data_IF_357713949469
#
_entry.id   IF_357713949469
#
_cell.length_a   1.000
_cell.length_b   1.000
_cell.length_c   1.000
_cell.angle_alpha   90.00
_cell.angle_beta   90.00
_cell.angle_gamma   90.00
#
_symmetry.space_group_name_H-M   'P 1'
#
loop_
_entity.id
_entity.type
_entity.pdbx_description
1 polymer ?
#
# COMPACT_ATOMS: atom_id res chain seq x y z
N UNK A 1 21.29 -15.82 -2.41
CA UNK A 1 20.23 -15.34 -1.69
C UNK A 1 20.36 -15.29 -0.30
N UNK A 2 19.17 -13.82 0.02
CA UNK A 2 18.74 -13.54 1.13
C UNK A 2 17.27 -13.53 1.04
N UNK A 3 16.72 -13.88 2.37
CA UNK A 3 15.12 -13.57 2.71
C UNK A 3 14.95 -12.47 2.91
N UNK A 4 14.18 -11.27 2.45
CA UNK A 4 13.96 -10.00 2.78
C UNK A 4 12.73 -9.44 3.40
N UNK A 5 11.54 -10.58 3.11
CA UNK A 5 10.64 -10.25 3.62
C UNK A 5 9.20 -11.75 3.70
N UNK A 6 9.45 -12.62 4.65
CA UNK A 6 8.47 -13.65 5.39
C UNK A 6 6.76 -13.22 4.49
N UNK A 7 6.24 -14.46 4.85
CA UNK A 7 4.57 -13.90 4.86
C UNK A 7 4.31 -15.80 5.20
N UNK A 8 3.40 -15.52 5.98
CA UNK A 8 2.99 -17.05 6.29
C UNK A 8 1.27 -17.43 5.32
N UNK A 9 1.26 -18.39 5.09
CA UNK A 9 0.20 -18.66 4.17
C UNK A 9 -0.14 -20.24 5.32
N UNK A 10 -1.75 -20.30 5.13
CA UNK A 10 -2.50 -20.66 6.07
C UNK A 10 -3.82 -21.75 4.78
N UNK A 11 -3.86 -22.50 5.20
CA UNK A 11 -5.19 -23.39 4.71
C UNK A 11 -5.89 -23.64 5.62
N UNK A 12 -7.69 -23.28 4.89
CA UNK A 12 -8.76 -23.92 6.02
C UNK A 12 -8.80 -25.25 5.64
N UNK A 13 -8.74 -25.61 6.64
CA UNK A 13 -9.65 -27.34 6.70
C UNK A 13 -10.35 -27.75 8.10
N UNK A 14 -11.45 -27.85 7.21
CA UNK A 14 -12.64 -28.13 8.36
C UNK A 14 -13.23 -26.83 9.48
N UNK A 15 -12.54 -25.89 9.68
CA UNK A 15 -12.57 -24.76 10.56
C UNK A 15 -11.47 -24.60 11.54
N UNK A 16 -10.51 -25.08 10.96
CA UNK A 16 -9.05 -24.99 11.83
C UNK A 16 -8.06 -24.37 10.90
N UNK A 17 -7.52 -23.31 10.62
CA UNK A 17 -6.31 -23.17 10.12
C UNK A 17 -4.95 -23.62 10.31
N UNK A 18 -4.36 -24.42 9.62
CA UNK A 18 -3.05 -25.08 9.13
C UNK A 18 -2.15 -24.50 8.77
N UNK A 19 -1.23 -24.17 8.76
CA UNK A 19 -0.11 -23.47 8.40
C UNK A 19 0.48 -24.57 6.76
N UNK A 20 0.29 -23.86 6.17
CA UNK A 20 0.39 -24.55 5.02
C UNK A 20 2.12 -24.48 4.43
N UNK A 21 2.72 -23.40 4.34
CA UNK A 21 3.68 -22.87 3.79
C UNK A 21 4.40 -21.03 4.14
N UNK A 22 5.72 -21.07 4.35
CA UNK A 22 6.10 -19.80 3.98
C UNK A 22 6.20 -19.33 2.83
N UNK A 23 5.75 -18.42 2.33
CA UNK A 23 5.85 -17.50 1.25
C UNK A 23 6.78 -15.92 1.48
N UNK A 24 8.14 -16.09 0.86
CA UNK A 24 8.54 -14.61 0.75
C UNK A 24 9.48 -14.41 -0.48
N UNK A 25 10.20 -13.15 -0.23
CA UNK A 25 10.52 -12.30 -0.89
C UNK A 25 12.01 -12.26 -0.57
N UNK A 26 12.78 -13.09 -1.14
CA UNK A 26 14.40 -13.25 -1.64
C UNK A 26 15.16 -11.63 -2.49
N UNK A 27 16.05 -11.47 -1.87
CA UNK A 27 16.85 -10.96 -2.75
C UNK A 27 18.43 -11.38 -3.37
N UNK A 28 18.69 -11.66 -4.60
CA UNK A 28 19.89 -11.57 -5.05
C UNK A 28 20.27 -10.81 -5.96
N UNK A 29 21.73 -10.46 -6.34
CA UNK A 29 22.57 -9.76 -7.21
C UNK A 29 21.60 -8.45 -7.91
N UNK A 30 20.89 -7.77 -6.79
CA UNK A 30 20.01 -6.67 -7.11
C UNK A 30 18.47 -7.32 -7.80
N UNK A 31 18.23 -8.37 -8.13
CA UNK A 31 16.94 -9.23 -8.48
C UNK A 31 16.17 -9.33 -7.27
N UNK A 32 15.04 -9.44 -6.99
CA UNK A 32 13.92 -9.94 -6.41
C UNK A 32 13.09 -11.41 -6.84
N UNK A 33 13.67 -12.48 -5.75
CA UNK A 33 12.54 -13.55 -6.35
C UNK A 33 12.01 -13.77 -5.20
N UNK A 34 10.35 -14.16 -5.68
CA UNK A 34 9.24 -14.83 -4.41
C UNK A 34 9.45 -15.99 -4.46
N UNK A 35 10.11 -17.43 -3.70
CA UNK A 35 10.24 -18.11 -2.96
C UNK A 35 8.83 -18.75 -1.65
N UNK A 36 8.68 -20.11 -2.24
CA UNK A 36 8.04 -20.46 -0.88
C UNK A 36 9.02 -21.64 0.05
N UNK A 37 8.85 -21.93 1.46
CA UNK A 37 9.45 -22.67 1.78
C UNK A 37 8.45 -23.52 2.89
N UNK A 38 8.11 -24.66 3.26
CA UNK A 38 7.62 -25.43 3.66
C UNK A 38 7.69 -25.12 5.55
N UNK A 39 9.35 -24.96 5.93
CA UNK A 39 9.15 -24.42 7.30
C UNK A 39 9.36 -22.96 7.54
N UNK A 40 8.93 -22.77 9.08
CA UNK A 40 8.54 -21.03 9.22
C UNK A 40 9.58 -20.82 9.47
N UNK A 41 10.53 -21.31 9.50
CA UNK A 41 12.53 -20.54 9.86
C UNK A 41 13.02 -21.36 9.10
N UNK A 42 13.17 -21.22 7.65
CA UNK A 42 14.36 -21.88 7.10
C UNK A 42 15.71 -21.92 7.63
N UNK A 43 16.51 -23.05 7.62
CA UNK A 43 18.03 -22.98 8.33
C UNK A 43 18.51 -22.83 6.87
N UNK A 44 18.41 -23.35 6.05
CA UNK A 44 19.23 -23.32 4.61
C UNK A 44 18.22 -22.57 3.54
N UNK A 45 19.26 -22.14 2.52
CA UNK A 45 18.53 -21.42 1.27
C UNK A 45 18.42 -23.00 0.13
N UNK A 46 18.88 -23.79 0.63
CA UNK A 46 18.78 -24.88 -0.53
C UNK A 46 17.02 -25.69 0.26
N UNK A 47 16.39 -25.22 1.12
CA UNK A 47 14.43 -25.59 1.61
C UNK A 47 14.14 -24.85 0.93
N UNK A 48 14.19 -23.57 -0.04
CA UNK A 48 13.56 -22.55 -0.58
C UNK A 48 12.93 -23.62 -2.36
N UNK A 49 11.91 -23.68 -2.09
CA UNK A 49 11.13 -24.19 -3.83
C UNK A 49 10.58 -23.09 -4.51
N UNK A 50 9.90 -23.45 -5.58
CA UNK A 50 9.37 -22.53 -6.40
C UNK A 50 9.71 -21.11 -6.26
N UNK A 51 11.03 -21.03 -6.78
CA UNK A 51 11.52 -19.94 -7.07
C UNK A 51 11.63 -19.04 -8.38
N UNK A 52 10.47 -18.17 -8.23
CA UNK A 52 10.18 -17.66 -9.20
C UNK A 52 11.18 -15.96 -8.80
N UNK A 53 11.25 -15.63 -9.73
CA UNK A 53 11.82 -13.88 -10.33
C UNK A 53 11.01 -13.08 -10.34
N UNK A 54 11.01 -11.88 -9.73
CA UNK A 54 10.34 -10.76 -10.12
C UNK A 54 10.95 -9.66 -10.60
N UNK A 55 9.81 -9.83 -11.97
CA UNK A 55 10.22 -8.04 -12.71
C UNK A 55 9.63 -7.50 -12.09
N UNK A 56 10.00 -6.26 -11.41
CA UNK A 56 9.65 -4.84 -10.54
C UNK A 56 9.51 -3.95 -12.09
N UNK A 57 10.29 -3.57 -12.75
CA UNK A 57 10.49 -2.89 -13.43
C UNK A 57 9.48 -2.85 -14.67
N UNK A 58 9.33 -1.56 -14.77
CA UNK A 58 8.13 -1.52 -15.59
C UNK A 58 6.82 -1.65 -15.33
N UNK A 59 6.26 -2.20 -14.65
CA UNK A 59 5.27 -3.09 -14.65
C UNK A 59 3.68 -2.04 -13.99
N UNK A 60 3.81 -0.99 -14.19
CA UNK A 60 2.81 0.12 -14.09
C UNK A 60 2.08 0.17 -15.48
N UNK A 61 1.33 1.01 -15.53
CA UNK A 61 0.27 1.52 -16.74
C UNK A 61 1.15 2.56 -17.46
N UNK A 62 0.63 2.78 -19.04
CA UNK A 62 2.05 3.60 -19.53
C UNK A 62 1.13 5.38 -18.74
N UNK A 63 1.95 5.69 -18.73
CA UNK A 63 1.31 7.38 -18.11
C UNK A 63 0.60 8.14 -19.15
N UNK A 64 -0.10 8.55 -18.78
CA UNK A 64 -1.60 9.51 -19.78
C UNK A 64 -1.13 10.76 -19.61
N UNK A 65 -1.40 11.44 -20.74
CA UNK A 65 -1.03 13.05 -21.20
C UNK A 65 -2.17 13.60 -20.23
N UNK A 66 -3.00 13.23 -19.38
CA UNK A 66 -4.27 13.84 -18.40
C UNK A 66 -3.44 13.63 -16.94
N UNK A 67 -2.37 12.79 -16.36
CA UNK A 67 -1.96 12.47 -15.76
C UNK A 67 -0.68 13.25 -14.99
N UNK A 68 -0.33 13.62 -14.28
CA UNK A 68 0.62 14.77 -13.42
C UNK A 68 1.77 13.83 -13.00
N UNK A 69 3.19 13.90 -14.36
CA UNK A 69 3.88 13.24 -14.26
C UNK A 69 4.85 14.19 -13.07
N UNK A 70 5.42 13.74 -12.44
CA UNK A 70 6.40 14.48 -11.63
C UNK A 70 7.95 13.97 -11.57
N UNK A 71 8.68 14.84 -12.62
CA UNK A 71 10.70 14.71 -12.58
C UNK A 71 10.54 14.34 -11.01
N UNK A 72 11.90 13.12 -10.55
CA UNK A 72 12.11 12.40 -9.19
C UNK A 72 12.14 14.17 -8.29
N UNK A 73 11.02 13.88 -7.18
CA UNK A 73 11.10 15.17 -6.67
C UNK A 73 11.88 14.55 -5.24
N UNK A 74 13.02 15.44 -4.18
CA UNK A 74 13.80 15.17 -3.41
C UNK A 74 13.51 14.56 -2.41
N UNK A 75 13.44 14.10 -1.62
CA UNK A 75 13.02 12.51 -0.72
C UNK A 75 12.54 12.89 0.62
N UNK A 76 12.88 14.39 0.95
CA UNK A 76 12.43 14.36 2.51
C UNK A 76 11.10 14.89 2.77
N UNK A 77 10.36 15.78 1.61
CA UNK A 77 9.05 15.84 2.10
C UNK A 77 8.29 15.31 1.34
N UNK A 78 8.47 14.06 0.77
CA UNK A 78 7.05 13.24 0.26
C UNK A 78 7.84 11.68 0.43
N UNK A 79 6.29 11.33 0.63
CA UNK A 79 6.22 9.64 0.45
C UNK A 79 5.64 9.18 -0.65
N UNK A 80 6.70 8.27 -0.96
CA UNK A 80 6.12 7.57 -2.42
C UNK A 80 5.68 6.11 -1.98
N UNK A 81 4.25 5.89 -2.49
CA UNK A 81 3.57 4.97 -2.58
C UNK A 81 4.32 3.73 -3.94
N UNK A 82 4.36 2.59 -3.63
CA UNK A 82 5.51 1.61 -4.63
C UNK A 82 4.03 0.55 -4.15
N UNK A 83 4.17 -0.44 -5.50
CA UNK A 83 3.10 -1.68 -4.71
C UNK A 83 4.17 -2.47 -4.17
N UNK A 84 3.42 -3.44 -3.44
CA UNK A 84 3.87 -4.28 -2.54
C UNK A 84 4.75 -5.22 -3.45
N UNK A 85 5.85 -5.99 -3.28
CA UNK A 85 6.92 -7.01 -3.91
C UNK A 85 6.15 -8.38 -4.02
N UNK A 86 5.09 -8.73 -3.60
CA UNK A 86 4.23 -9.94 -3.32
C UNK A 86 2.98 -9.39 -4.38
N UNK A 87 3.04 -8.01 -4.96
CA UNK A 87 2.17 -7.97 -5.90
C UNK A 87 2.19 -8.53 -7.58
N UNK A 88 3.91 -8.19 -7.66
CA UNK A 88 4.35 -8.73 -8.69
C UNK A 88 4.58 -9.99 -9.05
N UNK A 89 4.18 -11.18 -7.74
CA UNK A 89 3.95 -12.44 -8.62
C UNK A 89 2.71 -13.15 -9.21
N UNK A 90 1.75 -11.91 -10.10
CA UNK A 90 1.01 -12.66 -11.06
C UNK A 90 -0.18 -13.19 -10.52
N UNK A 91 -0.91 -12.66 -9.34
CA UNK A 91 -2.22 -13.04 -8.88
C UNK A 91 -3.01 -12.07 -8.74
N UNK A 92 -2.55 -10.49 -8.97
CA UNK A 92 -3.33 -9.20 -9.28
C UNK A 92 -3.12 -8.54 -10.35
N UNK A 93 -3.73 -8.27 -11.21
CA UNK A 93 -3.31 -6.81 -12.13
C UNK A 93 -3.41 -5.83 -11.80
N UNK A 94 -1.75 -5.89 -11.37
CA UNK A 94 -0.57 -4.44 -10.86
C UNK A 94 -1.18 -3.45 -11.99
N UNK A 95 -1.07 -3.43 -12.79
CA UNK A 95 -1.21 -2.40 -13.97
C UNK A 95 -3.04 -1.21 -13.97
N UNK A 96 -3.65 -2.39 -13.55
CA UNK A 96 -4.85 -1.88 -13.32
C UNK A 96 -5.22 -1.11 -12.16
N UNK A 97 -4.91 -2.28 -10.68
CA UNK A 97 -4.54 -0.95 -9.52
C UNK A 97 -4.25 0.54 -9.74
N UNK A 98 -2.94 -0.04 -10.26
CA UNK A 98 -1.85 1.35 -10.05
C UNK A 98 -2.63 2.72 -10.81
N UNK A 99 -3.59 2.18 -12.45
CA UNK A 99 -4.17 3.04 -13.16
C UNK A 99 -5.58 3.43 -11.85
N UNK A 100 -6.17 3.09 -11.36
CA UNK A 100 -7.33 3.23 -10.57
C UNK A 100 -6.89 3.95 -9.54
N UNK A 101 -5.69 3.71 -8.79
CA UNK A 101 -5.32 4.53 -7.71
C UNK A 101 -5.05 5.80 -8.55
N UNK A 102 -4.15 6.08 -9.54
CA UNK A 102 -3.42 7.35 -10.04
C UNK A 102 -5.02 8.25 -10.77
N UNK A 103 -5.99 7.47 -11.11
CA UNK A 103 -7.22 8.06 -11.64
C UNK A 103 -7.76 8.99 -10.72
N UNK A 104 -8.00 8.02 -9.84
CA UNK A 104 -8.85 8.47 -8.04
C UNK A 104 -7.97 9.72 -7.43
N UNK A 105 -6.56 9.69 -7.57
CA UNK A 105 -5.46 10.47 -7.33
C UNK A 105 -5.56 11.70 -7.91
N UNK A 106 -5.52 11.63 -9.13
CA UNK A 106 -6.15 12.97 -10.28
C UNK A 106 -7.52 13.08 -9.63
N UNK A 107 -8.42 12.91 -9.71
CA UNK A 107 -9.30 13.14 -9.31
C UNK A 107 -9.37 13.89 -7.72
N UNK A 108 -8.99 12.91 -6.86
CA UNK A 108 -9.10 14.14 -5.51
C UNK A 108 -7.91 15.16 -5.42
N UNK A 109 -6.89 15.56 -6.42
CA UNK A 109 -5.99 16.75 -7.00
C UNK A 109 -7.09 18.12 -7.22
N UNK A 110 -8.13 17.42 -8.59
CA UNK A 110 -8.73 18.91 -8.65
C UNK A 110 -9.79 19.26 -7.33
N UNK A 111 -9.64 18.43 -6.28
CA UNK A 111 -11.17 18.73 -5.58
C UNK A 111 -10.43 18.10 -4.21
N UNK A 112 -9.65 19.27 -3.43
CA UNK A 112 -8.55 19.55 -2.59
C UNK A 112 -9.80 19.13 -0.95
N UNK A 113 -9.60 18.56 -0.38
CA UNK A 113 -9.43 18.48 0.87
C UNK A 113 -8.85 18.50 2.17
N UNK A 114 -8.67 19.35 3.28
CA UNK A 114 -7.96 19.24 4.30
C UNK A 114 -7.53 18.08 5.14
N UNK A 115 -8.55 17.06 5.35
CA UNK A 115 -8.52 15.65 5.79
C UNK A 115 -7.81 14.64 4.64
N UNK A 116 -7.84 15.13 3.66
CA UNK A 116 -7.09 14.19 2.44
C UNK A 116 -6.20 14.58 2.60
N UNK A 117 -5.43 13.43 1.83
CA UNK A 117 -3.77 12.92 2.00
C UNK A 117 -3.36 13.86 0.49
N UNK A 118 -2.42 14.95 0.60
CA UNK A 118 -1.77 15.59 -0.96
C UNK A 118 -1.32 14.69 -1.89
N UNK A 119 -1.75 14.70 -3.06
CA UNK A 119 -1.37 13.99 -4.20
C UNK A 119 -0.62 14.97 -4.57
N UNK A 120 0.71 14.93 -5.48
CA UNK A 120 1.46 15.41 -5.88
C UNK A 120 1.99 15.43 -7.71
N UNK A 121 0.84 13.89 -7.49
CA UNK A 121 1.49 13.10 -8.93
C UNK A 121 2.03 11.92 -9.26
N UNK A 122 2.18 11.06 -9.92
CA UNK A 122 2.88 9.71 -10.43
C UNK A 122 4.48 9.89 -10.96
N UNK A 123 5.40 8.80 -10.72
CA UNK A 123 6.57 9.02 -10.99
C UNK A 123 6.82 7.87 -12.30
N UNK A 124 7.29 8.37 -13.50
CA UNK A 124 7.32 7.75 -14.64
C UNK A 124 8.81 7.15 -14.50
N UNK A 125 8.91 5.85 -15.28
CA UNK A 125 10.24 5.01 -15.20
C UNK A 125 9.50 4.04 -16.78
N UNK A 126 11.07 4.25 -17.50
CA UNK A 126 10.22 3.38 -18.76
C UNK A 126 8.77 3.45 -19.03
N UNK A 127 8.47 5.06 -19.31
CA UNK A 127 7.38 5.35 -20.16
C UNK A 127 5.63 4.72 -19.03
N UNK A 128 6.47 4.23 -17.97
CA UNK A 128 5.00 3.61 -17.22
C UNK A 128 5.05 3.96 -15.73
N UNK A 129 4.02 4.04 -14.73
CA UNK A 129 3.94 4.54 -13.77
C UNK A 129 4.95 3.33 -12.82
N UNK A 130 5.79 4.33 -11.61
CA UNK A 130 6.62 3.18 -11.31
C UNK A 130 6.33 3.59 -9.56
N UNK A 131 5.30 4.50 -9.48
CA UNK A 131 5.35 4.95 -8.33
C UNK A 131 4.25 6.40 -8.03
N UNK A 132 3.82 6.37 -6.91
CA UNK A 132 2.85 7.62 -6.44
C UNK A 132 3.14 8.68 -5.41
N UNK A 133 3.37 9.40 -5.59
CA UNK A 133 3.92 11.08 -4.66
C UNK A 133 2.80 11.59 -3.85
N UNK A 134 2.80 11.49 -2.77
CA UNK A 134 1.77 11.60 -1.29
C UNK A 134 2.99 13.03 -0.64
N UNK A 135 2.10 13.64 0.40
CA UNK A 135 2.97 14.64 1.19
C UNK A 135 2.98 13.35 2.63
N UNK A 136 4.51 13.52 2.51
CA UNK A 136 5.16 12.78 4.19
C UNK A 136 4.33 12.98 4.71
N UNK A 137 3.81 12.79 5.81
CA UNK A 137 3.57 12.93 7.35
C UNK A 137 3.99 12.57 8.17
N UNK A 138 4.05 12.95 9.62
CA UNK A 138 5.12 12.45 10.54
C UNK A 138 4.74 11.38 10.80
N UNK A 139 3.29 11.22 10.84
CA UNK A 139 2.73 10.38 12.19
C UNK A 139 1.72 9.75 11.65
N UNK A 140 1.20 8.55 11.88
CA UNK A 140 -0.52 7.71 11.96
C UNK A 140 -1.07 7.99 13.03
N UNK A 141 -2.26 7.66 12.68
CA UNK A 141 -2.91 7.64 14.07
C UNK A 141 -2.74 6.76 15.03
N UNK A 142 -2.42 5.59 14.34
CA UNK A 142 -2.33 4.35 14.98
C UNK A 142 -0.80 4.61 15.76
N UNK A 143 0.35 5.08 15.51
CA UNK A 143 1.08 6.10 16.13
C UNK A 143 1.08 6.42 17.28
N UNK A 144 0.10 7.87 17.37
CA UNK A 144 -0.38 8.59 18.17
C UNK A 144 -0.99 7.81 19.40
N UNK A 145 -1.66 7.02 18.97
CA UNK A 145 -2.76 6.96 20.27
C UNK A 145 -2.34 5.00 20.60
N UNK A 146 -1.61 4.43 19.76
CA UNK A 146 -1.05 3.48 20.08
C UNK A 146 0.33 2.79 19.76
N UNK A 147 1.04 3.95 20.64
CA UNK A 147 2.64 3.86 20.36
C UNK A 147 3.54 2.77 20.70
N UNK A 148 2.63 1.21 21.79
CA UNK A 148 3.00 0.33 22.11
C UNK A 148 2.97 -0.71 21.18
N UNK A 149 2.20 -0.05 20.40
CA UNK A 149 1.25 -1.33 19.01
C UNK A 149 0.62 -2.55 19.98
N UNK A 150 -0.22 -2.34 20.92
CA UNK A 150 -1.19 -2.98 21.66
C UNK A 150 -2.14 -3.82 20.81
N UNK A 151 -2.48 -5.00 21.05
CA UNK A 151 -3.45 -5.70 20.06
C UNK A 151 -4.51 -5.21 20.41
N UNK A 152 -5.94 -5.64 20.12
CA UNK A 152 -7.30 -5.32 19.90
C UNK A 152 -7.39 -5.31 21.29
N UNK A 153 -7.22 -6.30 22.15
CA UNK A 153 -7.55 -6.92 23.43
C UNK A 153 -7.47 -6.25 24.50
N UNK A 154 -5.58 -5.66 24.41
CA UNK A 154 -4.96 -5.23 25.38
C UNK A 154 -5.31 -3.93 25.15
N UNK A 155 -5.08 -2.75 23.79
CA UNK A 155 -5.76 -1.49 23.88
C UNK A 155 -6.91 -1.24 24.37
N UNK A 156 -8.26 -2.19 24.34
CA UNK A 156 -9.54 -1.97 24.76
C UNK A 156 -9.59 -1.72 26.18
N UNK A 157 -8.61 -2.57 26.90
CA UNK A 157 -8.45 -2.88 27.95
C UNK A 157 -7.35 -1.87 29.00
N UNK A 158 -6.76 -1.07 28.06
CA UNK A 158 -5.39 -0.07 28.23
C UNK A 158 -6.35 1.13 29.00
N UNK A 159 -5.61 2.03 29.37
CA UNK A 159 -6.38 3.56 30.25
C UNK A 159 -6.64 4.62 28.88
N UNK A 160 -5.78 4.00 27.56
CA UNK A 160 -6.40 4.93 26.03
C UNK A 160 -6.02 6.12 26.90
N UNK A 161 -4.50 6.57 27.62
CA UNK A 161 -4.38 7.94 27.96
C UNK A 161 -4.09 8.61 26.44
N UNK A 162 -3.73 8.29 25.53
CA UNK A 162 -3.68 9.31 24.20
C UNK A 162 -4.42 9.63 23.53
N UNK A 163 -5.80 8.39 23.70
CA UNK A 163 -7.09 9.17 23.48
C UNK A 163 -7.41 10.40 23.91
N UNK A 164 -7.52 11.53 24.08
CA UNK A 164 -7.43 12.83 24.60
C UNK A 164 -9.20 13.10 23.48
N UNK A 165 -9.25 14.64 23.68
CA UNK A 165 -10.62 15.07 23.46
C UNK A 165 -9.90 15.55 22.04
N UNK A 166 -8.88 16.14 21.53
CA UNK A 166 -8.75 16.74 20.30
C UNK A 166 -8.24 15.43 19.68
N UNK A 167 -7.92 14.26 20.13
CA UNK A 167 -8.07 13.01 19.38
C UNK A 167 -9.47 12.94 18.85
N UNK A 168 -10.39 12.87 19.91
CA UNK A 168 -11.67 12.75 19.50
C UNK A 168 -12.19 13.82 18.34
N UNK A 169 -12.19 14.95 18.76
CA UNK A 169 -12.21 16.22 17.62
C UNK A 169 -11.89 15.62 16.20
N UNK A 170 -10.75 15.12 15.82
CA UNK A 170 -10.19 14.76 14.53
C UNK A 170 -11.05 13.78 14.13
N UNK A 171 -12.05 13.23 14.40
CA UNK A 171 -13.14 12.32 14.35
C UNK A 171 -14.41 13.03 12.88
N UNK A 172 -14.53 14.11 13.27
CA UNK A 172 -15.15 15.08 12.52
C UNK A 172 -14.45 15.22 11.74
N UNK A 173 -13.21 15.39 11.30
CA UNK A 173 -12.25 16.13 9.86
C UNK A 173 -12.03 14.66 9.44
N UNK A 174 -11.89 13.18 9.81
CA UNK A 174 -12.20 12.28 8.82
C UNK A 174 -13.20 11.75 8.48
N UNK A 175 -14.42 12.21 9.18
CA UNK A 175 -16.04 12.37 8.72
C UNK A 175 -16.39 13.32 7.71
N UNK A 176 -15.80 14.51 7.76
CA UNK A 176 -15.53 15.64 7.08
C UNK A 176 -15.02 14.92 5.33
N UNK A 177 -13.83 14.45 5.77
CA UNK A 177 -13.00 13.97 4.04
C UNK A 177 -13.97 12.98 3.48
N UNK A 178 -13.95 11.72 4.55
CA UNK A 178 -15.27 10.70 3.60
C UNK A 178 -16.44 11.01 3.24
N UNK A 179 -17.06 12.04 3.58
CA UNK A 179 -17.96 12.79 3.13
C UNK A 179 -17.72 13.63 1.43
N UNK A 180 -16.53 13.92 1.64
CA UNK A 180 -16.12 14.67 0.68
C UNK A 180 -16.04 13.49 -0.83
N UNK A 181 -15.23 12.56 -0.31
CA UNK A 181 -14.94 11.06 -1.32
C UNK A 181 -16.34 10.74 -1.95
N UNK A 182 -17.46 10.64 -1.06
CA UNK A 182 -18.57 10.30 -1.31
C UNK A 182 -18.97 11.30 -2.22
N UNK A 183 -19.32 12.45 -2.55
CA UNK A 183 -19.81 13.69 -2.57
C UNK A 183 -19.24 13.92 -4.25
N UNK A 184 -17.61 13.28 -4.14
CA UNK A 184 -16.72 13.67 -5.53
C UNK A 184 -17.49 12.21 -6.34
N UNK A 185 -17.60 11.21 -6.06
CA UNK A 185 -18.08 9.61 -6.74
C UNK A 185 -19.48 10.16 -7.14
N UNK A 186 -20.22 10.49 -6.59
CA UNK A 186 -21.79 10.49 -6.86
C UNK A 186 -21.89 11.32 -8.41
N UNK A 187 -20.88 12.41 -8.13
CA UNK A 187 -20.99 13.43 -9.38
C UNK A 187 -20.23 12.54 -10.39
N UNK A 188 -19.56 11.50 -10.29
CA UNK A 188 -18.95 10.75 -11.52
C UNK A 188 -19.86 9.65 -12.20
N UNK A 189 -20.86 9.69 -11.35
CA UNK A 189 -21.90 8.63 -11.80
C UNK A 189 -23.08 9.29 -12.78
N UNK A 190 -22.94 10.49 -12.38
CA UNK A 190 -24.35 11.77 -13.27
C UNK A 190 -23.84 12.08 -14.60
N UNK A 191 -22.97 12.06 -15.12
CA UNK A 191 -22.32 12.50 -16.21
C UNK A 191 -22.79 11.32 -17.09
N UNK A 192 -23.53 11.65 -18.79
CA UNK A 192 -23.66 10.71 -19.51
C UNK A 192 -22.36 10.67 -20.16
N UNK A 193 -22.74 9.24 -20.82
CA UNK A 193 -21.56 9.33 -22.21
C UNK A 193 -21.59 10.40 -22.84
N UNK A 194 -20.11 10.98 -23.13
CA UNK A 194 -19.73 11.86 -24.23
C UNK A 194 -19.88 10.34 -25.65
#
# INVERSE_FOLDING_TARGET
MKIVKPVESFSNNGGRSQFKHLGAIARQDNAFYLVKCKDRKPQALTELYDIQRLDTEDRGPKAEPSWTVVPGLPSHDYFVKTPHLFAYGGSFDIELQIRLEVETCETLRKNPHPNIATYYGCRATSDRVSGIYFKGYMATLLEKVNPQSLNKSAFLSSRRSLVDDAMKACLSGILAGIGHCRLISSRKTSRPPT
#
